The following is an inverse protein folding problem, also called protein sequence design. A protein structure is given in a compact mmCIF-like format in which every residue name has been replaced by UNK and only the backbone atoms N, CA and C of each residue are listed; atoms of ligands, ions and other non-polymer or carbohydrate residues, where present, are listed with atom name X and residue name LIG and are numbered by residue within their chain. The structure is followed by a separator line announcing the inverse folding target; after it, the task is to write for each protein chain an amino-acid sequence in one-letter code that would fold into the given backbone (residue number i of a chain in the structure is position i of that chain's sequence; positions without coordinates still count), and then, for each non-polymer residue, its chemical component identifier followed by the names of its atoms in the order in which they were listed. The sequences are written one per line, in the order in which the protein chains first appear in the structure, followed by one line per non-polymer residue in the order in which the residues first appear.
data_IF_782848399688
#
_entry.id   IF_782848399688
#
_cell.length_a   1.000
_cell.length_b   1.000
_cell.length_c   1.000
_cell.angle_alpha   90.00
_cell.angle_beta   90.00
_cell.angle_gamma   90.00
#
_symmetry.space_group_name_H-M   'P 1'
#
loop_
_entity.id
_entity.type
_entity.pdbx_description
1 polymer ?
#
# COMPACT_ATOMS: atom_id res chain seq x y z
N UNK A 1 4.50 19.70 -0.90
CA UNK A 1 5.79 21.12 -1.61
C UNK A 1 4.21 21.84 -1.85
N UNK A 2 5.01 22.71 -1.54
CA UNK A 2 4.41 24.16 -1.82
C UNK A 2 5.40 24.90 -2.87
N UNK A 3 6.36 24.41 -3.06
CA UNK A 3 7.30 25.52 -4.12
C UNK A 3 6.87 25.09 -5.46
N UNK A 4 6.53 25.94 -6.47
CA UNK A 4 6.19 26.00 -7.95
C UNK A 4 7.37 25.74 -8.90
N UNK A 5 8.66 25.26 -8.23
CA UNK A 5 10.12 25.53 -8.86
C UNK A 5 10.13 23.84 -9.66
N UNK A 6 9.52 22.83 -9.06
CA UNK A 6 9.47 21.28 -9.68
C UNK A 6 8.76 21.45 -10.99
N UNK A 7 9.33 20.66 -11.90
CA UNK A 7 8.40 20.52 -12.97
C UNK A 7 7.80 19.47 -12.73
N UNK A 8 6.59 19.77 -13.10
CA UNK A 8 5.10 19.26 -13.04
C UNK A 8 4.61 18.58 -14.23
N UNK A 9 4.50 16.91 -14.32
CA UNK A 9 3.96 16.32 -15.53
C UNK A 9 2.41 15.36 -15.08
N UNK A 10 1.71 15.57 -15.87
CA UNK A 10 0.57 14.65 -15.87
C UNK A 10 0.79 13.43 -17.30
N UNK A 11 0.38 12.47 -17.03
CA UNK A 11 0.51 11.25 -17.94
C UNK A 11 -0.74 11.30 -18.60
N UNK A 12 -0.68 11.00 -19.98
CA UNK A 12 -1.54 11.13 -20.99
C UNK A 12 -2.25 9.35 -20.41
N UNK A 13 -3.36 9.39 -20.63
CA UNK A 13 -4.04 7.77 -20.48
C UNK A 13 -2.85 5.84 -21.51
N UNK A 14 -2.45 7.07 -22.39
CA UNK A 14 -1.24 5.75 -23.27
C UNK A 14 0.09 6.36 -22.69
N UNK A 15 0.47 6.61 -22.09
CA UNK A 15 1.81 6.63 -21.28
C UNK A 15 1.24 5.86 -19.61
N UNK A 16 0.26 5.79 -19.30
CA UNK A 16 -0.24 4.94 -18.55
C UNK A 16 -0.13 3.92 -18.61
N UNK A 17 -0.68 3.80 -20.38
CA UNK A 17 -0.56 1.83 -20.29
C UNK A 17 0.37 1.58 -20.76
N UNK A 18 1.78 2.01 -21.45
CA UNK A 18 2.71 1.65 -20.93
C UNK A 18 3.67 1.61 -19.97
N UNK A 19 3.49 2.55 -19.16
CA UNK A 19 3.76 2.53 -17.25
C UNK A 19 3.27 0.58 -16.91
N UNK A 20 1.49 0.31 -16.84
CA UNK A 20 1.32 -0.63 -16.46
C UNK A 20 1.52 -1.83 -16.96
N UNK A 21 1.35 -2.01 -18.05
CA UNK A 21 2.55 -2.96 -18.57
C UNK A 21 3.73 -3.20 -18.37
N UNK A 22 4.89 -2.71 -18.27
CA UNK A 22 5.92 -3.07 -17.41
C UNK A 22 5.86 -3.00 -15.87
N UNK A 23 5.02 -2.70 -15.32
CA UNK A 23 4.77 -3.45 -13.89
C UNK A 23 4.17 -5.06 -14.26
N UNK A 24 3.17 -4.54 -14.79
CA UNK A 24 2.70 -6.50 -15.07
C UNK A 24 3.92 -7.58 -16.19
N UNK A 25 4.54 -7.06 -16.77
CA UNK A 25 6.02 -7.12 -17.02
C UNK A 25 7.40 -7.62 -15.70
N UNK A 26 6.57 -6.67 -14.54
CA UNK A 26 7.51 -7.24 -13.14
C UNK A 26 6.75 -8.10 -12.52
N UNK A 27 5.56 -8.63 -12.70
CA UNK A 27 5.39 -9.50 -11.94
C UNK A 27 4.26 -8.75 -10.59
N UNK A 28 3.88 -7.43 -10.63
CA UNK A 28 2.65 -6.51 -10.03
C UNK A 28 1.68 -6.92 -10.14
N UNK A 29 0.79 -7.14 -9.24
CA UNK A 29 -0.57 -7.22 -9.02
C UNK A 29 -1.44 -6.13 -8.57
N UNK A 30 -0.79 -5.62 -7.74
CA UNK A 30 -1.69 -4.33 -7.13
C UNK A 30 -0.51 -3.10 -7.08
N UNK A 31 -1.59 -1.63 -7.04
CA UNK A 31 -0.81 -0.48 -7.89
C UNK A 31 -1.37 0.12 -6.44
N UNK A 32 -0.85 1.05 -6.01
CA UNK A 32 -1.17 2.19 -5.41
C UNK A 32 -1.18 3.67 -6.43
N UNK A 33 -2.14 4.46 -6.55
CA UNK A 33 -1.78 5.25 -7.19
C UNK A 33 -2.10 6.48 -6.88
N UNK A 34 -0.94 7.34 -7.08
CA UNK A 34 -0.44 8.72 -6.27
C UNK A 34 -0.84 9.95 -7.49
N UNK A 35 -1.38 10.93 -6.81
CA UNK A 35 -1.61 11.69 -7.54
C UNK A 35 -1.50 12.87 -6.69
N UNK A 36 -0.80 14.15 -7.52
CA UNK A 36 -0.49 15.61 -6.97
C UNK A 36 -2.52 15.85 -6.95
N UNK A 37 -2.33 17.05 -6.21
CA UNK A 37 -3.63 17.81 -5.50
C UNK A 37 -3.70 19.15 -6.64
N UNK A 38 -4.48 19.20 -7.55
CA UNK A 38 -4.71 20.14 -8.59
C UNK A 38 -5.90 19.90 -9.30
N UNK A 39 -6.87 20.84 -9.46
CA UNK A 39 -8.43 20.48 -9.51
C UNK A 39 -8.58 20.63 -10.95
N UNK A 40 -8.02 21.12 -11.85
CA UNK A 40 -8.14 21.83 -13.13
C UNK A 40 -7.15 20.37 -13.72
N UNK A 41 -6.32 20.30 -13.33
CA UNK A 41 -5.49 19.21 -14.29
C UNK A 41 -5.62 17.45 -14.21
N UNK A 42 -5.94 17.60 -12.60
CA UNK A 42 -6.32 16.11 -11.94
C UNK A 42 -7.78 16.34 -10.93
N UNK A 43 -8.65 16.42 -12.44
CA UNK A 43 -9.73 16.11 -11.95
C UNK A 43 -10.45 14.78 -11.07
N UNK A 44 -11.39 14.46 -10.61
CA UNK A 44 -11.54 12.63 -10.24
C UNK A 44 -11.74 12.19 -11.42
N UNK A 45 -12.44 12.48 -12.39
CA UNK A 45 -13.20 12.15 -13.88
C UNK A 45 -11.59 11.69 -14.30
N UNK A 46 -10.50 12.19 -14.93
CA UNK A 46 -8.92 11.63 -14.88
C UNK A 46 -8.39 10.67 -14.35
N UNK A 47 -9.19 10.55 -12.44
CA UNK A 47 -8.27 9.75 -12.10
C UNK A 47 -9.11 8.69 -12.16
N UNK A 48 -10.54 8.84 -12.03
CA UNK A 48 -11.04 7.53 -12.77
C UNK A 48 -11.12 7.33 -14.02
N UNK A 49 -10.46 7.45 -15.08
CA UNK A 49 -10.03 7.32 -16.44
C UNK A 49 -9.03 6.63 -16.17
N UNK A 50 -7.79 6.65 -15.29
CA UNK A 50 -6.34 6.58 -14.90
C UNK A 50 -6.90 4.70 -14.29
N UNK A 51 -7.75 4.63 -13.65
CA UNK A 51 -7.88 3.44 -12.69
C UNK A 51 -9.10 2.33 -14.00
N UNK A 52 -9.83 3.06 -14.70
CA UNK A 52 -10.55 2.05 -15.35
C UNK A 52 -9.45 1.42 -17.08
N UNK A 53 -8.69 2.20 -17.17
CA UNK A 53 -7.47 1.96 -17.94
C UNK A 53 -6.88 0.94 -17.48
N UNK A 54 -5.82 1.32 -16.23
CA UNK A 54 -5.28 0.26 -15.52
C UNK A 54 -6.15 -0.82 -15.87
N UNK A 55 -7.18 -1.65 -15.57
CA UNK A 55 -8.23 -2.55 -14.94
C UNK A 55 -8.42 -2.86 -16.28
N UNK A 56 -8.53 -2.47 -17.49
CA UNK A 56 -8.31 -2.56 -19.14
C UNK A 56 -7.01 -3.10 -19.29
N UNK A 57 -5.77 -3.33 -18.88
CA UNK A 57 -4.77 -3.94 -19.45
C UNK A 57 -4.66 -4.95 -19.03
N UNK A 58 -4.22 -6.24 -19.96
CA UNK A 58 -3.45 -7.23 -20.32
C UNK A 58 -2.08 -7.25 -20.72
N UNK A 59 -0.78 -7.35 -20.39
CA UNK A 59 0.02 -8.07 -21.19
C UNK A 59 0.59 -9.46 -20.59
N UNK A 60 1.10 -10.27 -21.47
CA UNK A 60 1.16 -11.40 -21.54
C UNK A 60 0.23 -12.62 -20.34
N UNK A 61 0.72 -12.49 -19.31
CA UNK A 61 0.24 -13.11 -18.12
C UNK A 61 -0.05 -12.21 -16.90
N UNK A 62 0.50 -11.34 -17.35
CA UNK A 62 0.14 -9.83 -16.52
C UNK A 62 -1.30 -9.08 -16.17
N UNK A 63 -1.52 -8.81 -15.22
CA UNK A 63 -2.60 -8.23 -14.95
C UNK A 63 -2.68 -7.36 -13.95
N UNK A 64 -3.23 -6.22 -13.25
CA UNK A 64 -3.25 -5.51 -11.91
C UNK A 64 -4.77 -5.86 -11.57
N UNK A 65 -4.81 -6.54 -10.39
CA UNK A 65 -5.77 -7.11 -9.95
C UNK A 65 -6.71 -6.64 -9.21
N UNK A 66 -5.70 -5.42 -8.66
CA UNK A 66 -6.26 -4.37 -7.44
C UNK A 66 -5.36 -2.95 -8.07
N UNK A 67 -6.52 -1.95 -7.27
CA UNK A 67 -5.58 -0.07 -7.49
C UNK A 67 -6.17 0.30 -6.36
N UNK A 68 -4.98 0.92 -5.39
CA UNK A 68 -5.39 1.37 -4.10
C UNK A 68 -5.15 2.77 -4.70
N UNK A 69 -5.17 3.85 -4.07
CA UNK A 69 -5.72 5.14 -4.13
C UNK A 69 -5.51 6.21 -3.25
N UNK A 70 -4.16 7.06 -3.48
CA UNK A 70 -4.03 8.31 -2.72
C UNK A 70 -4.22 9.51 -3.45
N UNK A 71 -5.64 9.88 -3.22
CA UNK A 71 -5.08 11.45 -3.79
C UNK A 71 -5.64 12.32 -2.05
N UNK A 72 -5.83 13.81 -2.65
CA UNK A 72 -6.06 14.28 -1.86
C UNK A 72 -7.72 14.60 -1.19
N UNK A 73 -7.99 14.92 -0.20
CA UNK A 73 -9.20 15.04 0.72
C UNK A 73 -10.23 15.24 -0.10
N UNK A 74 -11.13 14.88 -0.76
CA UNK A 74 -12.16 15.41 -1.89
C UNK A 74 -13.78 15.36 -1.13
N UNK A 75 -14.81 15.21 -2.13
CA UNK A 75 -15.85 15.43 -1.57
C UNK A 75 -16.80 13.84 -1.58
N UNK A 76 -17.71 13.68 -0.64
CA UNK A 76 -18.39 12.47 -0.52
C UNK A 76 -18.93 11.94 -2.48
N UNK A 77 -18.89 12.70 -3.04
CA UNK A 77 -19.72 12.81 -4.57
C UNK A 77 -18.51 12.01 -5.29
N UNK A 78 -17.51 12.76 -4.94
CA UNK A 78 -16.15 12.00 -5.61
C UNK A 78 -15.57 10.60 -5.08
N UNK A 79 -15.88 10.52 -4.01
CA UNK A 79 -15.95 9.16 -3.02
C UNK A 79 -16.15 8.08 -3.78
N UNK A 80 -17.99 8.39 -4.45
CA UNK A 80 -18.56 7.82 -4.92
C UNK A 80 -18.29 6.97 -6.30
N UNK A 81 -17.44 8.14 -7.03
CA UNK A 81 -17.12 7.78 -7.89
C UNK A 81 -15.58 6.90 -8.29
N UNK A 82 -14.66 6.84 -7.28
CA UNK A 82 -13.78 6.22 -7.25
C UNK A 82 -14.34 4.43 -6.55
N UNK A 83 -15.53 4.75 -5.83
CA UNK A 83 -15.66 3.62 -5.37
C UNK A 83 -16.54 2.54 -6.91
N UNK A 84 -17.24 3.46 -7.12
CA UNK A 84 -17.51 2.50 -8.77
C UNK A 84 -16.87 2.31 -9.57
N UNK A 85 -15.29 3.26 -9.56
CA UNK A 85 -14.51 2.92 -10.45
C UNK A 85 -13.58 1.52 -9.87
N UNK A 86 -14.43 0.56 -8.90
CA UNK A 86 -13.69 -0.11 -8.31
C UNK A 86 -12.39 0.03 -7.52
N UNK A 87 -12.17 1.21 -6.76
CA UNK A 87 -11.34 1.00 -6.13
C UNK A 87 -10.62 -0.26 -4.64
N UNK A 88 -9.10 -0.20 -4.35
CA UNK A 88 -8.88 -1.03 -3.12
C UNK A 88 -9.15 -0.18 -1.80
N UNK A 89 -8.50 0.04 -1.07
CA UNK A 89 -7.67 1.19 -0.40
C UNK A 89 -7.87 2.28 -0.50
N UNK A 90 -8.52 3.31 0.10
CA UNK A 90 -8.37 5.22 -0.35
C UNK A 90 -7.11 4.78 1.31
N UNK A 91 -6.06 5.83 0.38
CA UNK A 91 -5.37 6.10 1.67
C UNK A 91 -4.85 7.27 1.52
N UNK A 92 -4.80 8.05 3.04
CA UNK A 92 -4.71 9.47 3.06
C UNK A 92 -4.03 9.35 4.82
N UNK A 93 -2.84 10.34 4.14
CA UNK A 93 -2.11 10.57 5.37
C UNK A 93 -2.58 11.64 6.26
N UNK A 94 -2.37 11.55 7.66
CA UNK A 94 -2.89 13.50 7.75
C UNK A 94 -1.59 14.06 7.71
N UNK A 95 -1.02 13.70 7.44
CA UNK A 95 0.62 14.59 7.61
C UNK A 95 1.44 14.33 9.28
N UNK A 96 0.78 15.76 9.78
CA UNK A 96 0.89 15.61 11.32
C UNK A 96 -0.47 15.63 11.92
N UNK A 97 -0.72 15.38 13.31
CA UNK A 97 -2.41 15.73 13.85
C UNK A 97 -2.40 16.98 14.28
N UNK A 98 -0.58 17.49 14.62
CA UNK A 98 -0.50 18.61 15.71
C UNK A 98 -1.10 20.14 14.53
N UNK A 99 -1.93 20.30 14.71
CA UNK A 99 -2.76 21.34 14.03
C UNK A 99 -1.93 22.50 13.75
N UNK A 100 -1.06 23.59 14.66
CA UNK A 100 -0.66 24.59 14.41
C UNK A 100 0.60 23.98 13.09
N UNK A 101 1.37 23.08 13.61
CA UNK A 101 2.59 22.53 12.70
C UNK A 101 1.59 22.17 11.49
N UNK A 102 0.40 21.74 11.54
CA UNK A 102 -0.23 21.40 9.85
C UNK A 102 -0.67 22.62 9.28
N UNK A 103 -1.17 23.73 9.75
CA UNK A 103 -1.51 25.33 9.26
C UNK A 103 -0.79 25.56 8.73
N UNK A 104 0.88 25.46 9.55
CA UNK A 104 2.03 26.69 9.20
C UNK A 104 3.06 25.91 8.01
N UNK A 105 2.94 24.42 7.48
CA UNK A 105 3.89 23.46 7.12
C UNK A 105 2.50 23.66 5.46
N UNK A 106 1.33 23.31 5.31
CA UNK A 106 0.40 22.83 4.47
C UNK A 106 0.10 24.58 3.68
N UNK A 107 -0.50 24.44 2.59
CA UNK A 107 -0.50 25.80 1.73
C UNK A 107 -1.90 25.22 0.73
N UNK A 108 -2.62 26.50 0.05
CA UNK A 108 -3.23 25.78 -1.24
C UNK A 108 -4.99 25.13 -0.29
N UNK A 109 -5.43 24.29 -1.28
CA UNK A 109 -6.46 23.86 -0.68
C UNK A 109 -6.35 22.58 0.60
N UNK A 110 -4.93 22.17 0.70
CA UNK A 110 -4.55 20.72 2.11
C UNK A 110 -4.20 21.47 2.90
N UNK A 111 -4.40 23.50 3.21
CA UNK A 111 -4.29 23.65 4.79
C UNK A 111 -5.39 23.87 5.34
N UNK A 112 -6.53 23.07 5.06
CA UNK A 112 -7.57 22.80 5.76
C UNK A 112 -7.56 21.65 6.27
N UNK A 113 -7.03 22.07 7.50
CA UNK A 113 -6.92 20.94 8.58
C UNK A 113 -8.27 19.75 8.85
N UNK A 114 -9.29 20.33 8.59
CA UNK A 114 -10.79 19.87 9.02
C UNK A 114 -10.93 19.31 7.62
N UNK A 115 -10.93 19.51 6.57
CA UNK A 115 -11.17 18.45 5.25
C UNK A 115 -10.25 17.59 5.35
N UNK A 116 -9.08 17.88 5.77
CA UNK A 116 -8.07 16.64 6.02
C UNK A 116 -8.51 15.74 6.63
N UNK A 117 -8.82 15.92 7.58
CA UNK A 117 -8.83 15.05 9.23
C UNK A 117 -10.18 14.35 9.19
N UNK A 118 -11.05 14.69 8.51
CA UNK A 118 -12.12 14.72 8.58
C UNK A 118 -12.64 13.29 6.47
N UNK A 119 -11.47 13.23 6.11
CA UNK A 119 -11.26 12.72 4.48
C UNK A 119 -12.07 11.50 4.46
N UNK A 120 -11.17 10.50 5.60
CA UNK A 120 -11.88 8.99 5.61
C UNK A 120 -13.57 9.32 6.26
N UNK A 121 -14.09 10.01 7.04
CA UNK A 121 -15.53 10.15 6.94
C UNK A 121 -16.12 10.42 6.12
N UNK A 122 -15.74 10.96 5.01
CA UNK A 122 -16.49 11.56 3.94
C UNK A 122 -16.45 10.10 2.71
N UNK A 123 -14.94 9.48 3.41
CA UNK A 123 -14.89 8.27 1.93
C UNK A 123 -15.67 6.74 2.42
N UNK A 124 -16.16 7.12 4.05
CA UNK A 124 -16.90 5.73 4.48
C UNK A 124 -18.68 6.04 4.40
N UNK A 125 -18.68 8.07 4.12
CA UNK A 125 -20.13 7.93 3.90
C UNK A 125 -20.62 7.85 2.50
N UNK A 126 -19.80 7.63 1.97
CA UNK A 126 -19.84 7.15 0.03
C UNK A 126 -19.84 5.67 -0.33
N UNK A 127 -19.56 4.54 1.34
CA UNK A 127 -19.37 3.43 1.17
C UNK A 127 -17.83 3.02 0.77
N UNK A 128 -17.14 3.60 0.93
CA UNK A 128 -15.53 2.98 0.65
C UNK A 128 -15.48 2.81 2.29
N UNK A 129 -15.32 1.62 2.73
CA UNK A 129 -15.40 1.06 3.74
C UNK A 129 -13.65 0.06 4.01
N UNK A 130 -12.57 0.38 3.15
CA UNK A 130 -11.46 -0.30 3.23
C UNK A 130 -10.50 1.18 3.30
N UNK A 131 -9.65 1.24 3.86
CA UNK A 131 -9.22 2.90 4.36
C UNK A 131 -7.67 2.67 5.12
N UNK A 132 -6.62 3.67 5.00
CA UNK A 132 -5.63 3.59 5.15
C UNK A 132 -5.04 4.87 5.84
N UNK A 133 -5.27 4.84 7.10
CA UNK A 133 -3.96 6.12 8.04
C UNK A 133 -2.73 5.80 7.41
N UNK A 134 -2.10 7.26 7.93
CA UNK A 134 -0.99 7.65 7.97
C UNK A 134 -0.31 8.44 8.44
N UNK A 135 0.92 8.92 8.98
CA UNK A 135 1.78 9.87 9.43
C UNK A 135 2.93 10.33 8.62
N UNK A 136 3.49 11.36 8.27
CA UNK A 136 4.33 11.61 8.12
C UNK A 136 5.36 12.04 9.33
N UNK A 137 6.02 10.86 9.85
CA UNK A 137 6.97 11.00 10.83
C UNK A 137 8.22 11.86 11.15
N UNK A 138 8.30 12.91 11.74
CA UNK A 138 9.53 13.76 11.72
C UNK A 138 8.72 15.61 11.36
N UNK A 139 7.63 15.46 11.35
CA UNK A 139 6.92 16.97 11.08
C UNK A 139 6.59 17.48 12.14
N UNK A 140 5.85 16.73 13.83
CA UNK A 140 5.95 16.79 14.94
C UNK A 140 6.28 15.88 15.80
N UNK A 141 6.24 15.73 17.21
CA UNK A 141 6.88 14.93 18.26
C UNK A 141 5.86 13.81 17.66
N UNK A 142 6.88 12.46 17.72
CA UNK A 142 6.28 11.16 17.08
C UNK A 142 4.80 10.75 18.43
N UNK A 143 5.57 10.93 19.29
CA UNK A 143 4.82 10.39 20.54
C UNK A 143 3.47 10.89 20.78
N UNK A 144 2.90 12.11 20.32
CA UNK A 144 2.25 12.86 20.38
C UNK A 144 1.42 12.16 18.45
N UNK A 145 1.85 11.78 17.89
CA UNK A 145 1.51 11.72 16.79
C UNK A 145 0.99 10.35 16.48
N UNK A 146 1.77 9.33 17.41
CA UNK A 146 1.59 7.96 17.51
C UNK A 146 -0.13 8.11 18.41
N UNK A 147 -0.19 8.45 19.38
CA UNK A 147 -1.44 8.71 20.16
C UNK A 147 -2.48 9.32 19.47
N UNK A 148 -2.38 10.07 18.66
CA UNK A 148 -3.08 10.96 17.95
C UNK A 148 -3.67 9.71 17.11
N UNK A 149 -2.96 9.28 15.89
CA UNK A 149 -3.29 8.07 15.10
C UNK A 149 -3.68 7.00 15.47
N UNK A 150 -3.57 6.57 16.83
CA UNK A 150 -4.46 5.30 17.47
C UNK A 150 -6.04 5.71 17.79
N UNK A 151 -5.83 7.10 18.23
CA UNK A 151 -6.91 7.75 18.56
C UNK A 151 -7.98 7.95 17.43
N UNK A 152 -7.09 8.57 16.29
CA UNK A 152 -8.13 8.54 15.35
C UNK A 152 -8.55 6.88 15.11
N UNK A 153 -7.99 6.27 14.40
CA UNK A 153 -8.56 4.60 14.55
C UNK A 153 -9.30 3.95 15.06
N UNK A 154 -9.73 4.24 16.58
CA UNK A 154 -10.71 4.33 17.72
C UNK A 154 -11.90 4.83 16.88
N UNK A 155 -11.51 6.32 16.80
CA UNK A 155 -12.48 7.14 16.33
C UNK A 155 -13.12 6.41 15.18
N UNK A 156 -12.45 6.19 14.21
CA UNK A 156 -13.51 5.66 13.11
C UNK A 156 -13.88 4.40 13.02
N UNK A 157 -13.67 3.31 14.32
CA UNK A 157 -14.13 2.29 14.74
C UNK A 157 -15.27 2.14 15.37
N UNK A 158 -15.54 3.30 16.44
CA UNK A 158 -16.60 3.75 16.80
C UNK A 158 -17.60 4.02 16.41
N UNK A 159 -17.10 5.06 15.02
CA UNK A 159 -18.46 5.73 14.86
C UNK A 159 -18.81 4.65 13.54
N UNK A 160 -18.04 4.32 12.38
CA UNK A 160 -18.55 3.49 11.32
C UNK A 160 -18.36 1.61 11.65
N UNK A 161 -17.95 1.05 13.05
CA UNK A 161 -17.94 -0.38 13.19
C UNK A 161 -16.34 -0.66 12.39
N UNK A 162 -16.03 -0.39 11.83
CA UNK A 162 -14.69 -0.40 10.74
C UNK A 162 -13.44 0.53 11.26
N UNK A 163 -12.15 0.13 11.96
CA UNK A 163 -11.23 0.50 11.68
C UNK A 163 -10.37 0.53 10.66
N UNK A 164 -9.31 0.73 10.52
CA UNK A 164 -8.17 1.41 9.24
C UNK A 164 -7.66 -0.50 8.73
N UNK A 165 -7.85 -0.49 7.73
CA UNK A 165 -7.12 -1.22 7.06
C UNK A 165 -5.58 -1.82 6.82
N UNK A 166 -5.10 -0.62 7.19
CA UNK A 166 -3.22 -0.30 7.02
C UNK A 166 -3.20 0.73 7.85
N UNK A 167 -1.96 0.79 8.22
CA UNK A 167 -1.01 1.97 8.68
C UNK A 167 -0.08 2.33 7.64
N UNK A 168 0.46 3.71 7.30
CA UNK A 168 1.49 4.00 6.65
C UNK A 168 2.43 4.36 7.76
N UNK A 169 3.61 4.68 7.72
CA UNK A 169 4.54 4.88 8.66
C UNK A 169 5.99 5.40 8.09
N UNK A 170 5.75 6.68 7.37
CA UNK A 170 6.45 6.78 6.91
C UNK A 170 7.48 8.43 7.50
N UNK A 171 8.81 7.80 7.60
CA UNK A 171 9.44 9.17 8.20
C UNK A 171 9.89 10.19 6.96
N UNK A 172 9.71 11.37 7.48
CA UNK A 172 10.56 12.66 7.09
C UNK A 172 11.86 12.46 6.24
N UNK A 173 11.78 12.35 4.89
CA UNK A 173 12.96 12.32 4.19
C UNK A 173 13.21 13.69 3.37
N UNK A 174 14.72 14.24 3.61
CA UNK A 174 14.93 15.12 2.81
C UNK A 174 14.38 15.15 0.90
N UNK A 175 14.23 16.17 0.57
CA UNK A 175 14.25 15.67 -1.02
C UNK A 175 14.58 17.63 -1.82
N UNK A 176 15.62 17.05 -2.48
CA UNK A 176 16.48 17.80 -3.74
C UNK A 176 15.54 19.38 -3.31
N UNK A 177 14.21 19.52 -3.14
CA UNK A 177 13.46 20.72 -3.54
C UNK A 177 12.99 21.31 -2.52
N UNK A 178 13.23 20.65 -1.36
CA UNK A 178 12.98 20.81 0.27
C UNK A 178 13.98 21.42 1.12
N UNK A 179 13.94 22.58 1.35
CA UNK A 179 14.66 23.16 2.00
C UNK A 179 14.18 23.36 3.64
N UNK A 180 13.76 22.50 3.96
CA UNK A 180 13.04 22.42 5.37
C UNK A 180 13.68 21.32 6.30
N UNK A 181 14.10 22.15 7.56
CA UNK A 181 14.60 20.87 8.29
C UNK A 181 13.49 20.58 9.55
N UNK A 182 13.41 19.49 10.18
CA UNK A 182 12.53 19.10 10.82
C UNK A 182 12.90 19.22 12.05
N UNK A 183 12.26 20.06 13.35
CA UNK A 183 12.73 19.98 14.20
C UNK A 183 12.28 18.68 15.44
N UNK A 184 12.24 17.69 14.72
CA UNK A 184 11.69 16.58 15.69
C UNK A 184 12.13 15.19 14.35
N UNK A 185 13.61 15.32 14.59
CA UNK A 185 13.74 13.99 13.24
C UNK A 185 13.53 13.00 13.90
N UNK A 186 13.46 12.14 13.57
CA UNK A 186 13.09 10.30 13.71
C UNK A 186 13.64 9.27 13.32
N UNK A 187 14.79 9.19 14.48
CA UNK A 187 15.98 8.32 14.09
C UNK A 187 15.20 7.19 13.97
N UNK A 188 16.08 5.65 13.41
CA UNK A 188 16.11 4.58 13.18
C UNK A 188 15.16 3.98 14.28
N UNK A 189 15.82 3.47 15.09
CA UNK A 189 15.69 3.25 16.38
C UNK A 189 13.89 3.43 17.08
N UNK A 190 13.79 5.02 16.78
CA UNK A 190 12.28 5.55 16.99
C UNK A 190 11.38 4.50 16.47
N UNK A 191 11.73 4.84 14.99
CA UNK A 191 10.96 4.06 13.84
C UNK A 191 10.47 3.00 14.32
N UNK A 192 11.58 2.48 14.51
CA UNK A 192 11.00 0.67 14.80
C UNK A 192 10.30 0.79 16.43
N UNK A 193 10.37 1.46 17.30
CA UNK A 193 9.79 1.91 18.22
C UNK A 193 8.07 1.55 18.24
N UNK A 194 7.79 3.22 16.97
CA UNK A 194 6.55 3.32 16.52
C UNK A 194 5.88 2.14 15.93
N UNK A 195 6.36 1.51 15.15
CA UNK A 195 6.17 0.04 14.56
C UNK A 195 5.62 -0.58 15.43
N UNK A 196 6.28 -1.31 16.80
CA UNK A 196 6.35 -1.81 17.52
C UNK A 196 4.91 -1.22 18.56
N UNK A 197 4.60 -0.39 18.58
CA UNK A 197 3.72 0.40 19.79
C UNK A 197 2.11 0.31 18.94
N UNK A 198 2.83 0.98 17.46
CA UNK A 198 1.53 0.76 16.84
C UNK A 198 0.89 -0.54 16.40
N UNK A 199 1.50 -1.71 16.26
CA UNK A 199 1.49 -3.20 16.44
C UNK A 199 0.42 -3.85 17.20
N UNK A 200 1.28 -3.37 18.29
CA UNK A 200 0.46 -3.68 19.97
C UNK A 200 -0.63 -3.05 20.18
N UNK A 201 -0.90 -1.80 19.41
CA UNK A 201 -2.19 -0.83 20.14
C UNK A 201 -3.52 -1.27 18.64
N UNK A 202 -2.89 -1.96 17.91
CA UNK A 202 -3.85 -1.86 17.11
C UNK A 202 -3.81 -3.28 16.10
N UNK A 203 -3.45 -4.35 16.70
CA UNK A 203 -2.86 -5.56 16.25
C UNK A 203 -3.70 -6.16 14.81
N UNK A 204 -4.76 -6.07 14.65
CA UNK A 204 -5.72 -6.54 13.24
C UNK A 204 -5.32 -5.49 12.14
N UNK A 205 -5.01 -3.95 12.17
CA UNK A 205 -4.35 -3.33 10.80
C UNK A 205 -3.26 -3.67 10.20
N UNK A 206 -2.69 -3.76 8.87
CA UNK A 206 -1.47 -4.14 8.11
C UNK A 206 -0.63 -2.96 8.26
N UNK A 207 0.62 -3.02 8.46
CA UNK A 207 1.02 -2.04 8.31
C UNK A 207 2.32 -1.74 7.38
N UNK A 208 2.48 -0.49 6.96
CA UNK A 208 3.36 -0.30 5.33
C UNK A 208 4.51 0.63 5.64
N UNK A 209 5.68 -0.24 5.06
CA UNK A 209 7.07 0.57 5.45
C UNK A 209 6.91 1.12 3.63
N UNK A 210 7.61 1.82 3.22
CA UNK A 210 7.92 1.91 2.29
C UNK A 210 9.44 1.75 1.83
N UNK A 211 9.92 2.29 0.47
CA UNK A 211 11.44 2.05 0.09
C UNK A 211 12.24 3.51 0.32
N UNK A 212 11.43 4.33 1.25
CA UNK A 212 11.94 5.77 2.00
C UNK A 212 12.94 4.76 2.77
N UNK A 213 12.68 3.93 3.58
CA UNK A 213 14.36 2.98 4.21
C UNK A 213 14.80 2.53 3.53
N UNK A 214 15.79 1.91 4.40
CA UNK A 214 16.85 1.25 3.70
C UNK A 214 16.97 -0.72 3.70
N UNK A 215 17.45 -0.93 3.01
CA UNK A 215 16.74 -2.97 3.08
C UNK A 215 17.07 -3.29 4.39
N UNK A 216 18.00 -2.43 5.08
CA UNK A 216 18.27 -3.51 6.35
C UNK A 216 16.90 -2.84 7.68
N UNK A 217 16.90 -1.60 7.90
CA UNK A 217 15.64 -1.16 8.17
C UNK A 217 14.35 -2.15 8.10
N UNK A 218 14.00 -2.36 6.66
CA UNK A 218 13.14 -2.91 6.27
C UNK A 218 12.73 -4.00 6.85
N UNK A 219 14.16 -4.65 6.95
CA UNK A 219 14.25 -6.04 7.36
C UNK A 219 14.01 -5.77 8.36
N UNK A 220 14.06 -5.39 9.64
CA UNK A 220 13.88 -4.99 11.01
C UNK A 220 12.43 -4.53 11.55
N UNK A 221 12.20 -3.93 10.76
CA UNK A 221 10.45 -3.49 10.93
C UNK A 221 9.95 -4.83 10.28
N UNK A 222 10.15 -6.03 9.38
CA UNK A 222 9.41 -6.96 9.24
C UNK A 222 9.15 -8.08 10.53
N UNK A 223 10.30 -7.80 11.57
CA UNK A 223 10.54 -8.84 12.35
C UNK A 223 9.66 -8.30 13.50
N UNK A 224 9.12 -7.08 13.75
CA UNK A 224 8.54 -6.19 14.96
C UNK A 224 7.02 -5.69 14.11
N UNK A 225 6.82 -5.95 13.13
CA UNK A 225 5.32 -6.04 12.88
C UNK A 225 4.67 -5.51 11.44
N UNK A 226 5.93 -4.96 10.76
CA UNK A 226 5.31 -4.30 9.60
C UNK A 226 5.00 -5.72 8.55
N UNK A 227 3.73 -5.46 7.68
CA UNK A 227 3.12 -6.63 6.98
C UNK A 227 2.66 -6.40 5.45
N UNK A 228 3.19 -5.07 5.21
CA UNK A 228 3.40 -4.57 3.77
C UNK A 228 4.36 -4.03 3.20
N UNK A 229 4.71 -3.95 1.90
CA UNK A 229 5.91 -3.03 1.68
C UNK A 229 5.87 -2.97 -0.13
N UNK A 230 6.22 -1.82 -0.48
CA UNK A 230 6.39 -1.72 -1.86
C UNK A 230 7.75 -2.31 -2.53
N UNK A 231 7.80 -2.45 -3.39
CA UNK A 231 9.44 -2.72 -3.95
C UNK A 231 9.24 -2.33 -5.76
N UNK A 232 10.34 -2.33 -6.33
CA UNK A 232 10.49 -1.57 -7.59
C UNK A 232 9.81 -0.10 -7.45
N UNK A 233 9.56 0.61 -6.97
CA UNK A 233 9.49 1.88 -6.69
C UNK A 233 10.07 3.01 -7.37
N UNK A 234 9.31 4.01 -8.15
CA UNK A 234 9.55 5.02 -8.80
C UNK A 234 8.76 5.93 -8.42
N UNK A 235 9.09 7.44 -8.09
CA UNK A 235 8.51 8.79 -7.75
C UNK A 235 8.44 9.54 -8.61
N UNK A 236 9.27 9.35 -9.81
CA UNK A 236 9.21 10.28 -10.80
C UNK A 236 8.04 9.72 -11.81
N UNK A 237 7.15 10.66 -12.25
CA UNK A 237 5.67 10.38 -13.15
C UNK A 237 6.18 9.71 -14.69
N UNK A 238 5.85 9.10 -14.83
CA UNK A 238 6.36 7.63 -15.94
C UNK A 238 7.81 7.08 -16.10
N UNK A 239 8.43 6.98 -14.79
CA UNK A 239 10.04 6.56 -14.23
C UNK A 239 9.78 5.22 -14.17
N UNK A 240 9.10 4.41 -15.02
CA UNK A 240 9.26 2.84 -15.24
C UNK A 240 9.63 2.39 -16.26
N UNK A 241 9.91 3.56 -17.41
CA UNK A 241 10.36 2.95 -18.71
C UNK A 241 11.51 3.39 -18.80
N UNK A 242 12.34 3.65 -20.17
CA UNK A 242 13.94 4.49 -20.24
C UNK A 242 14.07 5.62 -19.22
N UNK A 243 15.09 5.90 -18.79
CA UNK A 243 15.96 7.10 -18.07
C UNK A 243 15.19 7.98 -18.09
N UNK A 244 14.16 8.13 -16.83
CA UNK A 244 13.39 9.33 -16.63
C UNK A 244 14.17 9.96 -16.20
N UNK A 245 15.26 11.70 -16.86
CA UNK A 245 15.70 12.47 -15.63
C UNK A 245 15.02 13.53 -15.58
N UNK A 246 13.75 13.00 -14.63
CA UNK A 246 12.71 14.17 -14.04
C UNK A 246 13.10 13.79 -12.66
N UNK A 247 12.50 15.16 -11.89
CA UNK A 247 12.99 15.05 -10.77
C UNK A 247 11.99 14.29 -9.61
N UNK A 248 12.69 13.58 -8.50
CA UNK A 248 12.20 12.98 -8.01
C UNK A 248 11.31 13.47 -6.75
N UNK A 249 10.32 13.15 -6.57
CA UNK A 249 9.62 13.57 -5.52
C UNK A 249 9.94 13.58 -4.05
N UNK A 250 10.57 12.33 -3.54
CA UNK A 250 11.95 12.16 -2.51
C UNK A 250 12.78 11.44 -2.81
N UNK A 251 13.91 11.02 -1.71
CA UNK A 251 14.94 10.15 -2.23
C UNK A 251 14.82 8.65 -1.54
N UNK A 252 14.86 7.78 -2.57
CA UNK A 252 14.15 6.79 -2.55
C UNK A 252 15.83 5.76 -1.34
N UNK A 253 15.38 5.18 -0.35
CA UNK A 253 16.84 4.52 0.00
C UNK A 253 16.79 3.11 -0.40
N UNK A 254 15.86 2.31 -1.00
CA UNK A 254 15.85 1.20 -1.57
C UNK A 254 15.03 1.20 -3.34
N UNK A 255 16.08 0.86 -4.10
CA UNK A 255 15.63 0.27 -5.36
C UNK A 255 15.45 -0.23 -5.97
N UNK A 256 16.16 -1.59 -5.06
CA UNK A 256 15.93 -2.98 -5.40
C UNK A 256 14.50 -3.64 -6.36
N UNK A 257 15.01 -4.24 -7.42
CA UNK A 257 13.22 -5.15 -7.99
C UNK A 257 12.77 -5.68 -7.07
N UNK A 258 11.57 -5.79 -7.66
CA UNK A 258 10.51 -6.85 -7.24
C UNK A 258 10.96 -8.04 -6.66
N UNK A 259 11.69 -8.67 -7.39
CA UNK A 259 12.51 -9.60 -7.41
C UNK A 259 13.53 -10.38 -6.26
N UNK A 260 14.56 -8.93 -6.50
CA UNK A 260 14.96 -8.79 -5.06
C UNK A 260 14.65 -8.54 -3.97
N UNK A 261 13.27 -7.87 -3.74
CA UNK A 261 12.54 -7.85 -2.05
C UNK A 261 12.19 -9.06 -1.95
N UNK A 262 11.20 -9.69 -2.99
CA UNK A 262 10.82 -10.94 -2.73
C UNK A 262 12.19 -11.99 -2.31
N UNK A 263 13.39 -11.77 -2.89
CA UNK A 263 14.51 -12.77 -2.08
C UNK A 263 14.33 -12.38 -0.92
N UNK A 264 14.69 -10.87 -0.81
CA UNK A 264 15.01 -10.52 1.08
C UNK A 264 14.02 -10.94 2.08
N UNK A 265 12.55 -10.81 1.35
CA UNK A 265 11.68 -11.59 2.38
C UNK A 265 11.78 -13.41 2.85
N UNK A 266 12.11 -13.34 1.81
CA UNK A 266 12.22 -14.92 2.05
C UNK A 266 13.27 -15.45 2.96
N UNK A 267 14.24 -14.79 2.36
CA UNK A 267 15.66 -14.66 3.21
C UNK A 267 15.64 -14.68 4.63
N UNK A 268 14.52 -14.41 5.16
CA UNK A 268 13.80 -14.06 6.58
C UNK A 268 12.58 -14.83 6.89
N UNK A 269 12.56 -15.77 6.24
CA UNK A 269 11.36 -17.33 6.31
C UNK A 269 10.19 -16.69 6.36
N UNK A 270 10.08 -15.84 5.43
CA UNK A 270 8.88 -15.09 5.47
C UNK A 270 8.38 -16.14 4.02
N UNK A 271 6.67 -15.54 4.20
CA UNK A 271 5.80 -15.67 2.62
C UNK A 271 5.43 -14.63 2.13
N UNK A 272 5.70 -14.48 0.59
CA UNK A 272 5.57 -12.71 -0.18
C UNK A 272 4.28 -13.86 0.03
N UNK A 273 3.31 -12.20 -0.42
CA UNK A 273 1.77 -12.55 -0.64
C UNK A 273 1.53 -11.09 -1.79
N UNK A 274 0.86 -11.61 -3.09
CA UNK A 274 0.40 -11.10 -3.96
C UNK A 274 -1.05 -11.03 -3.76
N UNK A 275 -1.55 -10.84 -3.21
CA UNK A 275 -3.50 -11.71 -2.64
C UNK A 275 -3.92 -10.15 -3.06
N UNK A 276 -5.04 -10.08 -3.52
CA UNK A 276 -5.97 -9.64 -3.66
C UNK A 276 -7.87 -9.89 -3.48
N UNK A 277 -8.03 -10.97 -2.91
CA UNK A 277 -9.32 -11.71 -3.17
C UNK A 277 -10.11 -11.05 -1.93
N UNK A 278 -9.73 -10.09 -0.96
CA UNK A 278 -10.69 -9.28 0.10
C UNK A 278 -11.83 -8.65 -0.64
N UNK A 279 -11.40 -7.97 -1.61
CA UNK A 279 -11.59 -7.12 -2.62
C UNK A 279 -12.73 -7.46 -3.34
N UNK A 280 -12.28 -8.89 -3.88
CA UNK A 280 -13.03 -9.50 -5.03
C UNK A 280 -13.92 -10.71 -4.23
N UNK A 281 -14.12 -10.58 -2.87
CA UNK A 281 -15.14 -11.78 -2.42
C UNK A 281 -16.17 -11.26 -0.96
N UNK A 282 -15.96 -9.70 -1.26
CA UNK A 282 -16.71 -9.21 -0.10
C UNK A 282 -16.34 -9.00 1.01
N UNK A 283 -15.35 -9.06 1.40
CA UNK A 283 -14.73 -9.12 2.17
C UNK A 283 -13.92 -7.69 2.98
N UNK A 284 -14.62 -7.02 2.69
CA UNK A 284 -13.88 -5.40 3.33
C UNK A 284 -14.88 -4.98 4.50
N UNK A 285 -14.29 -3.69 4.98
CA UNK A 285 -15.28 -2.88 5.92
C UNK A 285 -15.08 -3.98 7.14
N UNK A 286 -16.73 -4.07 7.42
CA UNK A 286 -17.18 -4.90 8.79
C UNK A 286 -16.88 -6.39 8.47
N UNK A 287 -16.99 -6.72 7.36
CA UNK A 287 -16.85 -8.34 7.53
C UNK A 287 -15.27 -8.82 7.49
N UNK A 288 -14.31 -7.89 6.59
CA UNK A 288 -12.88 -7.59 7.56
C UNK A 288 -12.68 -8.14 8.64
N UNK A 289 -13.03 -6.87 9.20
CA UNK A 289 -13.14 -6.35 10.81
C UNK A 289 -12.94 -7.62 11.79
N UNK A 290 -14.66 -8.44 11.30
CA UNK A 290 -15.01 -9.49 11.96
C UNK A 290 -14.16 -11.03 12.22
N UNK A 291 -13.40 -11.02 10.91
CA UNK A 291 -12.36 -12.03 10.77
C UNK A 291 -11.17 -11.20 11.05
N UNK A 292 -10.61 -10.25 10.83
CA UNK A 292 -9.25 -9.80 11.37
C UNK A 292 -9.21 -9.66 12.94
N UNK A 293 -10.16 -8.88 13.58
CA UNK A 293 -9.67 -8.99 14.71
C UNK A 293 -10.45 -10.02 16.11
N UNK A 294 -10.58 -10.86 15.87
CA UNK A 294 -10.42 -12.57 16.36
C UNK A 294 -8.92 -13.28 15.62
N UNK A 295 -8.39 -12.72 14.14
CA UNK A 295 -7.47 -13.71 13.65
C UNK A 295 -7.80 -14.57 12.94
N UNK A 296 -9.13 -15.28 12.75
CA UNK A 296 -9.50 -15.86 11.89
C UNK A 296 -9.64 -15.57 10.10
N UNK A 297 -9.45 -14.56 10.02
CA UNK A 297 -8.67 -13.84 8.78
C UNK A 297 -7.30 -14.99 8.04
N UNK A 298 -6.65 -15.59 8.90
CA UNK A 298 -5.53 -16.27 8.61
C UNK A 298 -6.27 -17.28 7.84
N UNK A 299 -7.30 -18.01 8.16
CA UNK A 299 -8.04 -18.91 7.11
C UNK A 299 -7.66 -18.57 5.79
N UNK A 300 -7.60 -17.32 4.93
CA UNK A 300 -8.03 -17.02 3.78
C UNK A 300 -6.42 -16.33 3.21
N UNK A 301 -5.95 -15.60 4.31
CA UNK A 301 -5.06 -14.97 4.05
C UNK A 301 -3.47 -15.61 3.74
N UNK A 302 -3.35 -16.74 4.46
CA UNK A 302 -2.41 -18.19 4.23
C UNK A 302 -2.24 -18.96 3.24
N UNK A 303 -3.45 -19.41 2.76
CA UNK A 303 -3.82 -20.00 1.48
C UNK A 303 -3.82 -19.07 0.39
N UNK A 304 -4.14 -18.47 0.49
CA UNK A 304 -3.97 -16.89 -0.55
C UNK A 304 -2.93 -16.45 -0.63
N UNK A 305 -1.97 -16.29 0.06
CA UNK A 305 -0.58 -15.89 -0.31
C UNK A 305 0.11 -16.99 -0.83
N UNK A 306 0.62 -18.44 -0.32
CA UNK A 306 0.90 -19.91 -1.28
C UNK A 306 0.55 -19.45 -2.43
N UNK A 307 -0.85 -19.35 -2.84
CA UNK A 307 -1.44 -19.60 -4.40
C UNK A 307 -0.96 -18.49 -5.02
N UNK A 308 -0.70 -16.97 -4.62
CA UNK A 308 -0.72 -15.48 -5.75
C UNK A 308 1.12 -16.00 -5.80
N UNK A 309 1.48 -16.67 -4.61
CA UNK A 309 3.26 -16.57 -4.80
C UNK A 309 3.31 -17.75 -5.34
N UNK A 310 2.78 -18.56 -5.44
CA UNK A 310 3.16 -19.70 -6.76
C UNK A 310 2.94 -19.28 -8.08
N UNK A 311 2.13 -18.21 -8.60
CA UNK A 311 1.67 -18.03 -9.48
C UNK A 311 2.85 -17.03 -9.52
N UNK A 312 3.43 -16.32 -8.39
CA UNK A 312 4.62 -15.54 -8.64
C UNK A 312 5.77 -16.28 -9.61
N UNK A 313 6.42 -17.16 -8.88
CA UNK A 313 7.16 -17.92 -9.07
C UNK A 313 7.30 -18.76 -10.51
N UNK A 314 5.75 -19.39 -10.78
CA UNK A 314 5.88 -19.35 -12.00
C UNK A 314 6.16 -19.18 -13.08
N UNK A 315 5.74 -17.54 -13.43
CA UNK A 315 5.90 -16.68 -14.55
C UNK A 315 6.54 -15.28 -14.50
N UNK A 316 7.70 -14.98 -12.93
CA UNK A 316 8.29 -13.98 -13.26
C UNK A 316 9.61 -14.37 -12.28
N UNK A 317 10.15 -14.97 -11.51
CA UNK A 317 10.80 -15.29 -10.41
C UNK A 317 11.72 -15.85 -10.96
N UNK A 318 13.08 -15.15 -10.80
CA UNK A 318 14.79 -15.89 -10.94
C UNK A 318 14.45 -17.10 -10.70
N UNK A 319 15.32 -17.89 -10.97
CA UNK A 319 15.83 -19.34 -10.53
C UNK A 319 15.66 -19.75 -9.38
N UNK A 320 16.85 -18.64 -9.06
CA UNK A 320 17.35 -18.58 -7.31
C UNK A 320 16.22 -18.54 -6.37
N UNK A 321 15.28 -17.65 -6.74
CA UNK A 321 14.12 -17.23 -5.83
C UNK A 321 13.00 -18.27 -6.11
N UNK A 322 12.66 -19.22 -7.36
CA UNK A 322 11.79 -20.17 -7.22
C UNK A 322 12.57 -21.29 -6.56
N UNK A 323 13.55 -21.89 -6.33
CA UNK A 323 13.82 -22.77 -5.42
C UNK A 323 13.40 -22.17 -3.93
N UNK A 324 14.46 -21.28 -3.44
CA UNK A 324 13.85 -20.71 -2.30
C UNK A 324 12.40 -21.08 -1.84
N UNK A 325 11.46 -20.03 -3.02
CA UNK A 325 10.63 -20.22 -2.79
C UNK A 325 9.29 -21.30 -2.64
N UNK A 326 9.61 -22.06 -3.42
CA UNK A 326 9.10 -23.39 -3.16
C UNK A 326 9.20 -23.85 -1.87
N UNK A 327 10.71 -23.76 -1.05
CA UNK A 327 10.84 -24.38 0.31
C UNK A 327 9.92 -23.48 1.21
N UNK A 328 9.74 -22.64 0.94
CA UNK A 328 8.40 -21.40 2.06
C UNK A 328 7.60 -21.91 1.62
N UNK A 329 7.00 -21.62 0.41
CA UNK A 329 5.64 -22.70 0.13
C UNK A 329 5.33 -24.07 1.04
N UNK A 330 6.02 -24.99 0.72
CA UNK A 330 6.01 -26.01 1.88
C UNK A 330 5.94 -26.08 2.75
N UNK A 331 6.64 -25.26 3.80
CA UNK A 331 7.04 -24.91 4.94
C UNK A 331 5.21 -24.49 5.38
N UNK A 332 4.69 -23.31 4.65
CA UNK A 332 3.71 -22.95 5.00
C UNK A 332 2.32 -23.22 5.06
N UNK A 333 2.11 -23.98 3.84
CA UNK A 333 1.52 -25.07 3.42
C UNK A 333 1.30 -26.09 4.53
N UNK A 334 2.25 -26.67 5.73
CA UNK A 334 2.10 -27.41 6.79
C UNK A 334 1.62 -26.87 7.58
N UNK A 335 1.77 -25.41 7.89
CA UNK A 335 1.26 -24.46 8.95
C UNK A 335 -0.15 -24.18 8.93
N UNK A 336 -0.83 -24.43 7.60
CA UNK A 336 -2.40 -24.36 7.66
C UNK A 336 -2.95 -24.98 8.54
N UNK A 337 -3.99 -24.50 9.52
CA UNK A 337 -4.49 -25.76 10.25
C UNK A 337 -5.02 -26.34 9.86
N UNK A 338 -6.30 -26.13 9.27
CA UNK A 338 -7.48 -26.68 8.29
C UNK A 338 -7.24 -27.90 7.81
N UNK A 339 -7.19 -29.39 7.75
CA UNK A 339 -6.89 -30.48 6.77
C UNK A 339 -7.98 -29.88 5.61
N UNK A 340 -9.14 -29.91 5.76
CA UNK A 340 -9.16 -29.38 4.35
C UNK A 340 -9.20 -28.09 3.53
N UNK A 341 -8.58 -26.96 4.50
CA UNK A 341 -7.93 -25.74 3.45
C UNK A 341 -7.03 -26.08 3.32
N UNK A 342 -5.83 -26.96 3.53
CA UNK A 342 -4.76 -27.43 3.30
C UNK A 342 -5.12 -28.29 2.05
N UNK A 343 -5.95 -29.44 1.61
CA UNK A 343 -6.08 -30.35 0.92
C UNK A 343 -6.55 -28.93 -0.48
N UNK A 344 -7.45 -28.71 -0.24
CA UNK A 344 -7.79 -27.61 -1.06
C UNK A 344 -6.78 -26.94 -1.57
N UNK A 345 -6.01 -26.20 -0.96
CA UNK A 345 -5.04 -25.58 -1.33
C UNK A 345 -4.04 -26.19 -1.99
N UNK A 346 -3.60 -27.61 -2.27
CA UNK A 346 -3.10 -28.46 -2.72
C UNK A 346 -3.57 -28.57 -4.23
N UNK A 347 -4.77 -28.93 -4.17
CA UNK A 347 -5.42 -28.95 -5.39
C UNK A 347 -5.29 -27.39 -6.45
N UNK A 348 -5.68 -26.41 -5.62
CA UNK A 348 -5.67 -25.07 -6.52
C UNK A 348 -3.95 -25.20 -6.94
N UNK A 349 -2.80 -25.42 -6.07
CA UNK A 349 -1.44 -25.16 -6.35
C UNK A 349 -1.11 -26.28 -7.97
N UNK A 350 -1.58 -27.36 -7.75
CA UNK A 350 -1.73 -28.36 -9.08
C UNK A 350 -2.39 -27.86 -10.68
N UNK A 351 -3.17 -26.77 -10.26
CA UNK A 351 -3.86 -25.78 -11.25
C UNK A 351 -3.33 -25.51 -11.92
N UNK A 352 -2.58 -24.20 -10.59
CA UNK A 352 -1.65 -23.18 -11.26
C UNK A 352 -0.35 -23.92 -12.05
N UNK A 353 -0.13 -24.99 -11.32
CA UNK A 353 1.45 -25.85 -12.10
C UNK A 353 0.70 -25.70 -13.82
N UNK A 354 -0.70 -26.38 -13.66
CA UNK A 354 -1.12 -26.31 -15.35
C UNK A 354 -1.39 -25.39 -15.93
N UNK A 355 -1.08 -24.48 -15.79
CA UNK A 355 -1.29 -23.08 -16.01
C UNK A 355 -2.33 -21.95 -15.88
N UNK A 356 -3.28 -22.50 -14.70
CA UNK A 356 -4.51 -21.46 -14.30
C UNK A 356 -3.84 -21.06 -13.68
N UNK A 357 -4.41 -19.37 -13.50
CA UNK A 357 -4.71 -18.62 -12.66
C UNK A 357 -5.25 -18.01 -12.28
N UNK A 358 -4.77 -17.12 -10.55
CA UNK A 358 -6.10 -16.02 -10.44
C UNK A 358 -6.76 -17.30 -9.31
N UNK A 359 -6.73 -18.04 -8.64
CA UNK A 359 -6.82 -19.11 -7.61
C UNK A 359 -6.82 -18.70 -6.59
N UNK A 360 -7.90 -18.42 -5.75
CA UNK A 360 -8.10 -17.76 -4.05
C UNK A 360 -9.46 -18.51 -3.33
N UNK A 361 -9.61 -18.00 -2.23
CA UNK A 361 -10.20 -18.60 -1.08
C UNK A 361 -11.65 -17.51 -1.22
#
# INVERSE_FOLDING_TARGET
HCRNTAPRKKLTLEEVKEQVKILEDMGHKRLLLEFGEHPEENPIDYVVDVIKTIYGIKSGRGEIRRVNVNIAATTVENYCKLKEAGIGTYQLFQETYHRETYEKLHKGPKADYERQLFAHDRAFEAGIDDIGLGVLFGLYDWRFEVLALISHAQYLDKKFGVGPHTFSVPRFQLAETVDWQSEYPVSENELLKIIAILRLAVPYTGMIISTRERPEIRAKAFEIGISQTSAGSRTSPGGYGEESKEVSQFELQDERSLDEVVKSVLEQGLLPSFCTACYRSSRTGKTFMDLAKPGNIHNFCRPNAILTFQEYLDDYAFPQVKKFGQEIIEKYLLEIPSQKIRLETLNKLERIKKGERDLYF
#
